data_IF_739772448654
#
_entry.id   IF_739772448654
#
_cell.length_a   1.000
_cell.length_b   1.000
_cell.length_c   1.000
_cell.angle_alpha   90.00
_cell.angle_beta   90.00
_cell.angle_gamma   90.00
#
_symmetry.space_group_name_H-M   'P 1'
#
loop_
_entity.id
_entity.type
_entity.pdbx_description
1 polymer ?
#
# COMPACT_ATOMS: atom_id res chain seq x y z
N UNK A 1 22.58 16.17 15.20
CA UNK A 1 22.00 14.57 14.90
C UNK A 1 22.85 14.09 15.70
N UNK A 2 22.47 13.02 16.88
CA UNK A 2 23.23 12.51 17.71
C UNK A 2 23.79 11.37 17.14
N UNK A 3 25.03 11.21 17.33
CA UNK A 3 26.43 10.02 16.80
C UNK A 3 25.95 9.37 17.92
N UNK A 4 26.10 7.95 17.23
CA UNK A 4 25.49 6.89 18.20
C UNK A 4 25.70 5.70 17.36
N UNK A 5 26.34 5.61 16.10
CA UNK A 5 27.41 4.54 15.65
C UNK A 5 28.89 4.78 15.93
N UNK A 6 29.78 3.66 16.24
CA UNK A 6 31.17 3.89 15.57
C UNK A 6 31.24 2.65 14.40
N UNK A 7 31.75 2.60 13.21
CA UNK A 7 32.18 1.99 12.28
C UNK A 7 33.72 1.95 12.19
N UNK A 8 34.07 0.77 12.44
CA UNK A 8 36.25 0.39 12.41
C UNK A 8 36.22 -0.50 11.29
N UNK A 9 37.07 -0.20 10.84
CA UNK A 9 38.25 -0.82 9.66
C UNK A 9 39.60 -0.87 10.05
N UNK A 10 40.01 -2.16 9.38
CA UNK A 10 41.53 -2.57 9.36
C UNK A 10 42.38 -1.24 9.12
N UNK A 11 42.16 -0.19 8.75
CA UNK A 11 43.40 0.88 8.24
C UNK A 11 42.66 2.30 8.69
N UNK A 12 43.69 3.06 9.40
CA UNK A 12 43.43 4.60 8.76
C UNK A 12 43.01 5.00 7.67
N UNK A 13 43.31 4.06 6.86
CA UNK A 13 43.69 4.94 5.43
C UNK A 13 42.01 4.34 4.65
N UNK A 14 41.80 3.59 4.76
CA UNK A 14 40.39 3.13 4.80
C UNK A 14 39.27 3.97 5.46
N UNK A 15 39.26 4.45 6.71
CA UNK A 15 38.83 4.90 7.40
C UNK A 15 38.67 6.77 6.84
N UNK A 16 39.67 7.59 6.47
CA UNK A 16 39.95 8.13 5.92
C UNK A 16 39.06 8.59 4.11
N UNK A 17 39.20 6.94 3.77
CA UNK A 17 38.27 7.07 2.43
C UNK A 17 37.12 7.08 2.16
N UNK A 18 36.52 6.27 3.17
CA UNK A 18 35.40 6.54 3.46
C UNK A 18 34.49 7.56 3.87
N UNK A 19 35.50 8.24 5.55
CA UNK A 19 34.78 9.29 5.92
C UNK A 19 34.66 10.38 4.26
N UNK A 20 35.85 10.78 3.42
CA UNK A 20 35.53 11.49 2.46
C UNK A 20 34.39 11.09 1.53
N UNK A 21 34.06 10.20 0.89
CA UNK A 21 33.21 10.07 0.07
C UNK A 21 32.04 9.71 0.86
N UNK A 22 31.92 9.37 2.21
CA UNK A 22 31.05 10.10 2.64
C UNK A 22 30.39 10.85 2.49
N UNK A 23 31.10 12.34 3.16
CA UNK A 23 30.87 13.21 3.17
C UNK A 23 30.63 14.36 1.99
N UNK A 24 31.45 13.89 0.82
CA UNK A 24 31.24 13.84 -0.62
C UNK A 24 29.62 13.62 -1.26
N UNK A 25 29.18 12.81 -0.01
CA UNK A 25 27.22 12.63 -0.31
C UNK A 25 26.35 13.20 0.54
N UNK A 26 27.04 14.65 1.55
CA UNK A 26 26.48 14.66 2.41
C UNK A 26 25.99 13.93 3.83
N UNK A 27 26.83 13.45 3.77
CA UNK A 27 26.74 12.29 5.35
C UNK A 27 27.51 13.41 6.54
N UNK A 28 26.91 13.37 7.72
CA UNK A 28 27.30 13.90 9.03
C UNK A 28 28.33 12.68 9.64
N UNK A 29 29.79 12.32 9.03
CA UNK A 29 30.60 11.41 9.75
C UNK A 29 31.87 12.44 9.96
N UNK A 30 32.39 11.81 10.94
CA UNK A 30 33.42 12.20 11.33
C UNK A 30 34.52 10.79 11.83
N UNK A 31 35.76 11.26 11.24
CA UNK A 31 36.90 10.27 11.92
C UNK A 31 37.13 10.46 13.31
N UNK A 32 37.11 10.05 13.86
CA UNK A 32 37.18 10.33 15.48
C UNK A 32 38.24 9.35 16.34
N UNK A 33 39.14 9.59 17.46
CA UNK A 33 39.64 8.66 18.00
C UNK A 33 38.83 7.56 18.91
N UNK A 34 39.41 6.13 18.24
CA UNK A 34 39.01 5.06 18.89
C UNK A 34 38.67 4.99 20.29
N UNK A 35 37.79 5.13 20.76
CA UNK A 35 37.22 4.78 22.54
C UNK A 35 38.11 3.65 22.62
N UNK A 36 39.08 3.54 23.82
CA UNK A 36 39.76 2.26 24.60
C UNK A 36 38.89 1.18 24.52
N UNK A 37 37.59 1.23 24.71
CA UNK A 37 36.58 -0.15 24.51
C UNK A 37 35.89 -0.52 23.70
N UNK A 38 36.80 -0.09 21.99
CA UNK A 38 36.06 -0.32 20.98
C UNK A 38 37.12 -0.98 20.17
N UNK A 39 38.53 -0.44 19.97
CA UNK A 39 39.69 -1.16 19.53
C UNK A 39 40.80 -0.68 20.42
N UNK A 40 41.62 -1.89 20.23
CA UNK A 40 43.30 -1.79 20.53
C UNK A 40 44.49 -1.54 19.54
N UNK A 41 43.74 -1.85 18.84
CA UNK A 41 45.02 -1.61 17.44
C UNK A 41 44.67 -0.84 15.96
N UNK A 42 43.31 -0.42 16.17
CA UNK A 42 43.09 1.41 14.98
C UNK A 42 43.19 2.28 15.76
N UNK A 43 43.89 3.40 15.84
CA UNK A 43 43.64 4.79 16.45
C UNK A 43 42.27 5.80 16.06
N UNK A 44 41.76 5.77 15.07
CA UNK A 44 40.62 5.64 14.02
C UNK A 44 39.39 5.08 13.99
N UNK A 45 38.28 5.66 14.11
CA UNK A 45 37.10 4.90 13.86
C UNK A 45 36.22 5.52 12.96
N UNK A 46 35.29 5.47 12.40
CA UNK A 46 34.05 6.52 11.75
C UNK A 46 33.08 6.46 12.45
N UNK A 47 32.89 7.68 12.83
CA UNK A 47 31.47 8.23 13.98
C UNK A 47 30.32 8.56 12.99
N UNK A 48 28.92 8.15 13.06
CA UNK A 48 28.04 8.61 12.31
C UNK A 48 26.55 8.08 13.17
N UNK A 49 25.70 9.14 13.02
CA UNK A 49 24.48 8.96 13.28
C UNK A 49 23.50 7.63 12.43
N UNK A 50 22.91 7.06 13.66
CA UNK A 50 21.98 5.59 12.98
C UNK A 50 21.42 6.30 11.76
N UNK A 51 20.88 7.47 11.48
CA UNK A 51 20.12 8.01 10.56
C UNK A 51 20.42 7.55 9.32
N UNK A 52 22.09 7.75 9.40
CA UNK A 52 22.48 7.72 8.05
C UNK A 52 22.91 6.60 7.48
N UNK A 53 23.18 5.36 8.56
CA UNK A 53 23.67 3.82 8.87
C UNK A 53 23.77 3.02 7.03
N UNK A 54 22.53 3.41 6.39
CA UNK A 54 22.14 2.88 5.16
C UNK A 54 22.90 2.96 3.77
N UNK A 55 22.96 4.81 3.94
CA UNK A 55 23.65 5.74 3.23
C UNK A 55 25.11 5.76 3.11
N UNK A 56 25.51 5.14 4.36
CA UNK A 56 27.00 4.39 4.65
C UNK A 56 27.60 3.27 3.69
N UNK A 57 26.31 2.23 4.13
CA UNK A 57 26.56 0.47 3.83
C UNK A 57 26.53 0.75 1.78
N UNK A 58 25.68 1.92 1.22
CA UNK A 58 25.84 2.21 -0.33
C UNK A 58 27.63 2.76 -0.59
N UNK A 59 27.54 3.63 -0.15
CA UNK A 59 28.86 4.00 0.24
C UNK A 59 30.26 3.06 0.28
N UNK A 60 30.07 1.97 1.37
CA UNK A 60 30.81 1.17 1.40
C UNK A 60 30.94 0.07 -0.18
N UNK A 61 29.69 -0.05 0.01
CA UNK A 61 29.50 -0.74 -1.17
C UNK A 61 30.14 -0.49 -2.96
N UNK A 62 30.05 0.53 -2.56
CA UNK A 62 30.86 1.62 -4.03
C UNK A 62 31.94 1.54 -3.94
N UNK A 63 32.78 1.60 -2.95
CA UNK A 63 34.12 1.42 -2.42
C UNK A 63 34.65 0.15 -2.13
N UNK A 64 33.76 -0.71 -2.73
CA UNK A 64 34.37 -2.32 -1.82
C UNK A 64 35.16 -2.49 -0.85
N UNK A 65 34.54 -1.58 0.20
CA UNK A 65 35.21 -1.70 1.44
C UNK A 65 34.36 -2.39 2.65
N UNK A 66 34.88 -3.51 2.77
CA UNK A 66 34.16 -3.65 4.68
C UNK A 66 34.46 -3.15 5.58
N UNK A 67 33.30 -3.00 6.25
CA UNK A 67 34.01 -2.59 7.90
C UNK A 67 34.27 -4.17 8.67
N UNK A 68 35.27 -3.86 9.59
CA UNK A 68 36.08 -5.10 10.78
C UNK A 68 34.66 -4.92 11.52
N UNK A 69 34.25 -3.96 12.22
CA UNK A 69 33.42 -4.32 13.48
C UNK A 69 32.63 -2.52 13.31
N UNK A 70 31.08 -2.99 13.84
CA UNK A 70 30.62 -1.62 14.28
C UNK A 70 30.39 -1.77 15.96
N UNK A 71 30.20 -0.51 16.28
CA UNK A 71 29.47 -0.26 17.72
C UNK A 71 28.44 0.59 17.61
N UNK A 72 27.44 0.22 18.65
CA UNK A 72 26.33 1.11 18.91
C UNK A 72 26.29 1.75 20.46
N UNK A 73 26.12 3.16 20.67
CA UNK A 73 26.54 3.36 21.82
C UNK A 73 24.87 3.46 23.04
N UNK A 74 25.44 2.70 23.84
CA UNK A 74 23.92 2.35 24.76
C UNK A 74 24.44 2.93 26.09
N UNK A 75 23.87 4.77 26.33
CA UNK A 75 24.61 4.92 27.60
C UNK A 75 25.69 5.45 27.43
N UNK A 76 26.56 5.32 28.56
CA UNK A 76 27.92 5.89 28.08
C UNK A 76 29.12 4.62 27.81
N UNK A 77 28.46 3.32 27.73
CA UNK A 77 29.29 2.66 26.91
C UNK A 77 28.88 2.00 25.65
N UNK A 78 29.56 1.44 24.04
CA UNK A 78 29.66 1.17 23.61
C UNK A 78 29.73 -0.93 22.97
N UNK A 79 28.46 -1.20 22.47
CA UNK A 79 28.04 -2.33 22.43
C UNK A 79 28.25 -2.92 20.96
N UNK A 80 28.48 -4.26 20.65
CA UNK A 80 28.99 -4.65 19.49
C UNK A 80 27.64 -4.39 18.41
N UNK A 81 27.60 -4.23 17.18
CA UNK A 81 26.36 -3.57 16.20
C UNK A 81 26.34 -4.25 14.82
N UNK A 82 25.69 -4.06 14.23
CA UNK A 82 25.87 -3.99 12.48
C UNK A 82 25.50 -2.59 12.02
N UNK A 83 26.06 -2.08 10.96
CA UNK A 83 25.76 -1.36 10.17
C UNK A 83 24.03 -1.42 9.47
N UNK A 84 23.51 -2.43 9.64
CA UNK A 84 22.22 -3.10 9.64
C UNK A 84 21.51 -2.26 10.02
N UNK A 85 20.30 -1.62 9.55
CA UNK A 85 19.19 -0.44 10.96
C UNK A 85 18.59 -1.34 11.08
N UNK A 86 18.04 -1.73 12.27
CA UNK A 86 17.49 -2.53 13.06
C UNK A 86 16.77 -3.61 12.19
N UNK A 87 17.84 -4.75 12.72
CA UNK A 87 17.11 -6.11 11.76
C UNK A 87 15.58 -6.14 12.60
N UNK A 88 14.47 -5.94 11.81
CA UNK A 88 13.11 -6.07 11.68
C UNK A 88 12.28 -6.90 13.03
N UNK A 89 13.42 -6.45 14.47
CA UNK A 89 12.83 -7.06 15.59
C UNK A 89 12.08 -5.47 16.23
N UNK A 90 11.85 -4.30 15.88
CA UNK A 90 11.19 -3.65 15.76
C UNK A 90 10.27 -2.98 15.12
N UNK A 91 9.01 -3.78 14.95
CA UNK A 91 7.82 -3.69 13.79
C UNK A 91 7.56 -2.41 13.98
N UNK A 92 7.99 -1.86 12.87
CA UNK A 92 7.66 -0.74 12.09
C UNK A 92 6.20 -0.39 11.90
N UNK A 93 5.43 -0.11 13.10
CA UNK A 93 4.00 -0.15 12.77
C UNK A 93 3.28 1.07 12.05
N UNK A 94 3.61 0.55 10.56
CA UNK A 94 2.93 1.96 9.82
C UNK A 94 1.69 2.54 9.83
N UNK A 95 0.72 1.96 10.96
CA UNK A 95 -0.75 2.59 11.32
C UNK A 95 -0.04 3.82 12.30
N UNK A 96 0.67 3.27 13.04
CA UNK A 96 0.98 4.48 13.89
C UNK A 96 1.39 6.49 13.17
N UNK A 97 1.71 6.30 11.91
CA UNK A 97 2.47 7.66 11.24
C UNK A 97 0.62 8.09 10.08
N UNK A 98 -0.12 7.36 10.43
CA UNK A 98 -1.32 7.88 9.87
C UNK A 98 -2.32 8.69 10.39
N UNK A 99 -3.12 9.27 10.17
CA UNK A 99 -4.06 9.75 11.07
C UNK A 99 -5.75 9.06 10.88
N UNK A 100 -5.69 8.35 9.16
CA UNK A 100 -6.61 7.11 9.22
C UNK A 100 -6.21 6.54 8.77
N UNK A 101 -6.76 4.86 8.75
CA UNK A 101 -6.87 3.35 8.11
C UNK A 101 -7.42 3.59 6.91
N UNK A 102 -6.46 2.83 6.00
CA UNK A 102 -7.03 2.04 4.63
C UNK A 102 -7.99 3.67 3.86
N UNK A 103 -9.46 2.69 3.59
CA UNK A 103 -10.31 3.31 3.19
C UNK A 103 -10.75 4.29 3.79
N UNK A 104 -10.96 4.04 5.31
CA UNK A 104 -11.34 5.61 6.08
C UNK A 104 -10.70 6.46 6.05
N UNK A 105 -9.64 6.90 4.92
CA UNK A 105 -9.14 8.10 4.52
C UNK A 105 -10.10 9.11 3.64
N UNK A 106 -11.03 8.24 2.88
CA UNK A 106 -12.16 9.16 1.64
C UNK A 106 -12.65 9.80 2.18
N UNK A 107 -12.90 10.84 1.18
CA UNK A 107 -13.51 12.43 1.55
C UNK A 107 -14.51 11.96 1.81
N UNK A 108 -15.58 12.42 2.62
CA UNK A 108 -17.31 11.93 2.24
C UNK A 108 -17.61 11.73 0.69
N UNK A 109 -18.80 11.46 0.26
CA UNK A 109 -19.38 11.54 -0.84
C UNK A 109 -20.08 12.61 -1.17
N UNK A 110 -20.97 13.16 -0.47
CA UNK A 110 -21.54 14.68 -0.41
C UNK A 110 -20.57 15.80 -0.65
N UNK A 111 -19.42 15.90 0.13
CA UNK A 111 -18.01 17.15 -0.17
C UNK A 111 -17.78 16.86 -1.57
N UNK A 112 -17.51 15.45 -1.97
CA UNK A 112 -16.23 14.81 -3.29
C UNK A 112 -18.20 15.25 -4.67
N UNK A 113 -19.13 15.00 -4.08
CA UNK A 113 -20.22 15.71 -5.11
C UNK A 113 -20.25 16.77 -5.34
N UNK A 114 -20.47 17.79 -4.26
CA UNK A 114 -19.86 19.23 -4.34
C UNK A 114 -18.72 19.59 -4.58
N UNK A 115 -18.04 19.48 -4.89
CA UNK A 115 -16.91 19.64 -5.06
C UNK A 115 -16.67 19.83 -7.15
N UNK A 116 -17.18 18.49 -7.50
CA UNK A 116 -17.74 18.21 -8.85
C UNK A 116 -18.29 18.35 -9.74
N UNK A 117 -19.31 18.65 -9.06
CA UNK A 117 -20.71 19.40 -10.11
C UNK A 117 -20.34 20.91 -10.39
N UNK A 118 -19.60 21.38 -9.73
CA UNK A 118 -19.05 23.00 -10.42
C UNK A 118 -18.51 22.54 -11.38
N UNK A 119 -17.63 21.57 -11.47
CA UNK A 119 -16.39 21.49 -12.93
C UNK A 119 -17.16 21.31 -14.27
N UNK A 120 -16.20 21.77 -15.26
CA UNK A 120 -16.31 21.38 -16.34
C UNK A 120 -16.69 19.74 -17.04
N UNK A 121 -17.85 19.56 -17.31
CA UNK A 121 -17.31 17.94 -18.33
C UNK A 121 -16.91 18.14 -19.63
N UNK A 122 -16.26 17.01 -20.04
CA UNK A 122 -15.51 16.54 -20.88
C UNK A 122 -16.31 15.20 -21.39
N UNK A 123 -17.13 15.96 -22.58
CA UNK A 123 -17.98 14.71 -23.23
C UNK A 123 -17.01 13.87 -24.28
N UNK A 124 -17.49 13.07 -24.30
CA UNK A 124 -16.74 11.32 -25.33
C UNK A 124 -17.95 10.58 -25.77
N UNK A 125 -17.69 10.19 -27.10
CA UNK A 125 -18.71 9.45 -27.72
C UNK A 125 -18.32 8.00 -27.20
N UNK A 126 -16.91 7.83 -27.10
CA UNK A 126 -15.78 6.51 -26.36
C UNK A 126 -15.92 6.42 -24.65
N UNK A 127 -16.59 7.74 -24.45
CA UNK A 127 -16.78 7.25 -22.79
C UNK A 127 -17.85 6.80 -22.75
N UNK A 128 -18.13 5.36 -21.99
CA UNK A 128 -18.80 4.77 -21.82
C UNK A 128 -18.71 4.45 -20.33
N UNK A 129 -18.45 4.59 -18.91
CA UNK A 129 -18.44 4.57 -17.81
C UNK A 129 -17.64 6.15 -17.48
N UNK A 130 -18.07 7.17 -17.08
CA UNK A 130 -17.56 8.47 -16.62
C UNK A 130 -17.87 8.75 -15.26
N UNK A 131 -17.61 9.30 -14.49
CA UNK A 131 -17.78 10.20 -13.23
C UNK A 131 -19.61 10.48 -12.65
N UNK A 132 -20.66 10.10 -13.54
CA UNK A 132 -21.57 10.77 -13.58
C UNK A 132 -22.10 9.63 -12.38
N UNK A 133 -21.97 8.36 -13.16
CA UNK A 133 -22.70 7.15 -12.42
C UNK A 133 -21.83 6.52 -11.19
N UNK A 134 -21.31 7.29 -10.85
CA UNK A 134 -20.13 6.47 -9.68
C UNK A 134 -20.15 5.10 -9.17
N UNK A 135 -19.63 4.51 -10.47
CA UNK A 135 -19.21 3.58 -11.06
C UNK A 135 -17.54 3.05 -10.15
N UNK A 136 -17.18 2.18 -10.03
CA UNK A 136 -16.01 1.57 -9.46
C UNK A 136 -14.64 2.15 -10.44
N UNK A 137 -15.24 1.92 -11.62
CA UNK A 137 -13.94 2.68 -12.66
C UNK A 137 -14.37 3.37 -13.73
N UNK A 138 -13.71 3.88 -14.23
CA UNK A 138 -13.96 4.66 -15.38
C UNK A 138 -13.35 3.84 -16.73
N UNK A 139 -14.57 3.72 -18.08
CA UNK A 139 -14.44 2.91 -18.92
C UNK A 139 -14.50 3.59 -20.52
N UNK A 140 -13.35 3.17 -21.23
CA UNK A 140 -13.00 4.25 -22.33
C UNK A 140 -13.32 3.06 -23.53
N UNK A 141 -14.10 3.18 -24.53
CA UNK A 141 -13.85 2.35 -25.54
C UNK A 141 -13.16 2.80 -26.81
N UNK A 142 -12.06 1.73 -27.02
CA UNK A 142 -11.14 1.96 -28.24
C UNK A 142 -11.48 1.25 -29.66
N UNK A 143 -12.50 0.06 -29.33
CA UNK A 143 -12.86 -0.57 -30.83
C UNK A 143 -14.53 -1.04 -30.49
N UNK A 144 -15.15 -1.50 -31.22
CA UNK A 144 -16.39 -2.26 -31.10
C UNK A 144 -16.01 -3.01 -30.24
N UNK A 145 -15.29 -3.74 -30.01
CA UNK A 145 -15.02 -5.14 -29.52
C UNK A 145 -14.15 -5.13 -27.96
N UNK A 146 -13.55 -4.01 -27.71
CA UNK A 146 -12.46 -3.40 -27.05
C UNK A 146 -12.59 -2.23 -25.93
N UNK A 147 -13.01 -2.25 -24.90
CA UNK A 147 -12.45 -1.03 -24.21
C UNK A 147 -11.58 -1.02 -23.02
N UNK A 148 -11.41 -0.33 -22.26
CA UNK A 148 -9.94 0.06 -21.80
C UNK A 148 -10.76 0.87 -20.01
N UNK A 149 -10.67 -0.26 -19.27
CA UNK A 149 -11.00 0.40 -17.40
C UNK A 149 -9.97 0.80 -17.16
N UNK A 150 -10.11 1.95 -16.61
CA UNK A 150 -9.16 3.11 -15.49
C UNK A 150 -9.52 2.79 -14.47
N UNK A 151 -8.94 2.67 -12.76
CA UNK A 151 -9.17 3.10 -12.15
C UNK A 151 -7.95 3.23 -10.79
N UNK A 152 -7.91 4.06 -9.79
CA UNK A 152 -6.59 4.42 -9.33
C UNK A 152 -7.02 4.40 -7.65
N UNK A 153 -6.72 3.62 -7.09
CA UNK A 153 -7.09 3.23 -5.89
C UNK A 153 -5.64 3.26 -4.90
N UNK A 154 -5.57 4.15 -3.78
CA UNK A 154 -4.05 4.19 -3.12
C UNK A 154 -4.70 4.69 -1.44
N UNK A 155 -4.08 4.24 -0.61
CA UNK A 155 -4.59 4.56 0.63
C UNK A 155 -3.39 4.86 1.87
N UNK A 156 -4.04 5.07 3.12
CA UNK A 156 -2.92 4.66 4.20
C UNK A 156 -3.01 3.46 4.86
N UNK A 157 -2.00 3.22 5.27
CA UNK A 157 -2.12 1.63 6.09
C UNK A 157 -3.20 1.07 6.96
N UNK A 158 -3.40 0.07 6.59
CA UNK A 158 -4.45 -0.62 7.47
C UNK A 158 -4.02 -1.61 8.47
N UNK A 159 -2.64 -2.03 8.41
CA UNK A 159 -2.21 -2.93 9.25
C UNK A 159 -0.54 -2.91 9.19
N UNK A 160 -0.03 -3.59 10.28
CA UNK A 160 1.37 -2.65 10.78
C UNK A 160 2.58 -2.85 9.90
N UNK A 161 2.51 -4.92 9.75
CA UNK A 161 3.03 -5.19 8.49
C UNK A 161 3.03 -5.14 7.03
N UNK A 162 4.76 -3.84 6.48
CA UNK A 162 4.46 -4.08 5.28
C UNK A 162 4.24 -5.11 4.09
N UNK A 163 4.57 -6.25 4.06
CA UNK A 163 4.38 -6.75 3.07
C UNK A 163 2.76 -7.24 2.89
N UNK A 164 2.11 -7.50 3.85
CA UNK A 164 0.35 -7.77 4.05
C UNK A 164 0.14 -6.21 3.42
N UNK A 165 0.51 -4.94 3.95
CA UNK A 165 -0.31 -3.89 3.77
C UNK A 165 -0.13 -3.84 1.95
N UNK A 166 1.04 -4.03 1.23
CA UNK A 166 1.30 -4.39 0.01
C UNK A 166 0.62 -4.92 -0.68
N UNK A 167 -0.42 -6.03 -0.48
CA UNK A 167 -0.89 -7.05 -0.99
C UNK A 167 -2.33 -6.50 -0.95
N UNK A 168 -2.50 -5.92 0.78
CA UNK A 168 -4.28 -5.70 0.68
C UNK A 168 -4.52 -4.47 -0.58
N UNK A 169 -3.49 -3.03 -0.33
CA UNK A 169 -3.15 -2.17 -1.36
C UNK A 169 -3.88 -2.68 -2.57
N UNK A 170 -2.94 -3.83 -3.56
CA UNK A 170 -3.08 -4.13 -4.83
C UNK A 170 -4.20 -4.80 -4.72
N UNK A 171 -4.74 -5.68 -4.12
CA UNK A 171 -6.03 -5.92 -4.05
C UNK A 171 -6.98 -5.33 -3.89
N UNK A 172 -7.32 -4.52 -3.32
CA UNK A 172 -8.41 -3.31 -3.16
C UNK A 172 -8.17 -2.78 -4.92
N UNK A 173 -7.12 -1.94 -5.13
CA UNK A 173 -6.79 -1.51 -6.41
C UNK A 173 -6.93 -2.50 -7.95
N UNK A 174 -6.89 -3.86 -7.92
CA UNK A 174 -7.37 -4.59 -8.34
C UNK A 174 -9.07 -4.87 -9.05
N UNK A 175 -9.56 -4.69 -7.26
CA UNK A 175 -10.86 -5.24 -7.48
C UNK A 175 -11.90 -4.41 -8.24
N UNK A 176 -11.93 -2.98 -8.48
CA UNK A 176 -12.67 -2.30 -9.25
C UNK A 176 -12.44 -2.47 -10.45
N UNK A 177 -11.49 -3.23 -11.35
CA UNK A 177 -11.82 -3.90 -12.39
C UNK A 177 -12.97 -5.29 -12.51
N UNK A 178 -12.69 -6.08 -11.36
CA UNK A 178 -13.59 -7.39 -11.25
C UNK A 178 -14.61 -6.63 -11.43
N UNK A 179 -14.91 -5.92 -10.56
CA UNK A 179 -16.51 -5.25 -10.31
C UNK A 179 -17.29 -4.77 -11.64
N UNK A 180 -16.12 -4.53 -12.82
CA UNK A 180 -16.55 -3.80 -14.19
C UNK A 180 -16.94 -4.93 -15.14
N UNK A 181 -16.26 -6.13 -14.44
CA UNK A 181 -16.83 -7.12 -15.85
C UNK A 181 -15.27 -7.17 -16.32
N UNK A 182 -14.22 -6.46 -16.28
CA UNK A 182 -13.26 -7.21 -16.73
C UNK A 182 -11.70 -7.84 -16.22
N UNK A 183 -10.66 -7.55 -17.19
CA UNK A 183 -9.89 -8.35 -16.70
C UNK A 183 -8.73 -7.32 -16.56
N UNK A 184 -7.63 -7.08 -15.26
CA UNK A 184 -6.88 -6.40 -15.32
C UNK A 184 -5.43 -7.12 -16.17
N UNK A 185 -5.17 -5.83 -17.19
CA UNK A 185 -4.21 -6.12 -17.72
C UNK A 185 -3.05 -5.57 -17.16
N UNK A 186 -2.36 -4.40 -16.84
CA UNK A 186 -1.38 -3.61 -15.97
C UNK A 186 -1.21 -2.78 -15.15
N UNK A 187 -0.62 -2.58 -14.15
CA UNK A 187 -0.84 -1.53 -13.38
C UNK A 187 0.66 -0.66 -13.02
N UNK A 188 0.21 0.22 -12.40
CA UNK A 188 1.55 1.44 -11.84
C UNK A 188 1.25 1.40 -10.23
N UNK A 189 2.47 1.23 -9.44
CA UNK A 189 2.70 2.05 -8.45
C UNK A 189 2.41 3.11 -8.10
N UNK A 190 1.60 3.72 -7.11
CA UNK A 190 1.63 4.91 -6.49
C UNK A 190 2.03 4.90 -4.95
N UNK A 191 3.18 5.68 -4.90
CA UNK A 191 3.77 5.44 -3.80
C UNK A 191 3.85 6.52 -2.87
N UNK A 192 3.33 7.50 -1.79
CA UNK A 192 4.09 8.38 -1.00
C UNK A 192 4.71 8.20 0.19
N UNK A 193 6.11 8.06 0.13
CA UNK A 193 6.62 7.38 1.37
C UNK A 193 7.88 8.42 2.50
N UNK A 194 7.35 8.13 3.61
CA UNK A 194 8.43 8.99 4.92
C UNK A 194 9.27 8.16 4.58
N UNK A 195 10.55 8.21 3.79
CA UNK A 195 11.77 7.43 3.68
C UNK A 195 12.44 7.54 5.24
N UNK A 196 12.96 8.75 5.83
CA UNK A 196 13.29 8.71 6.98
C UNK A 196 12.73 8.29 8.28
N UNK A 197 11.30 8.06 8.13
CA UNK A 197 10.67 7.17 9.40
C UNK A 197 10.74 5.90 9.04
N UNK A 198 10.50 5.38 8.12
CA UNK A 198 9.93 3.68 7.65
C UNK A 198 11.08 3.20 7.09
N UNK A 199 12.13 3.80 6.80
CA UNK A 199 13.25 3.36 5.91
C UNK A 199 13.19 2.34 4.73
N UNK A 200 14.24 1.90 3.86
CA UNK A 200 14.24 1.21 2.64
C UNK A 200 13.70 -0.03 2.53
N UNK A 201 13.96 -0.65 3.49
CA UNK A 201 12.97 -2.12 3.95
C UNK A 201 11.88 -2.50 4.01
N UNK A 202 11.07 -1.40 4.59
CA UNK A 202 9.65 -1.48 4.86
C UNK A 202 9.07 -1.19 3.93
N UNK A 203 9.34 -0.32 2.42
CA UNK A 203 8.63 -0.16 1.06
C UNK A 203 9.64 -0.85 0.60
N UNK A 204 10.45 -1.62 0.60
CA UNK A 204 10.54 -3.04 -0.62
C UNK A 204 9.64 -4.13 0.19
N UNK A 205 9.07 -4.06 1.26
CA UNK A 205 8.49 -5.22 1.52
C UNK A 205 7.00 -4.92 1.26
N UNK A 206 6.39 -3.48 1.38
CA UNK A 206 5.11 -3.16 0.47
C UNK A 206 5.31 -3.62 -0.79
N UNK A 207 5.62 -2.66 -1.51
CA UNK A 207 6.34 -3.05 -3.07
C UNK A 207 6.26 -4.59 -3.53
N UNK A 208 6.87 -5.15 -2.86
CA UNK A 208 7.13 -6.95 -2.82
C UNK A 208 5.49 -7.78 -3.03
N UNK A 209 5.05 -6.98 -1.81
CA UNK A 209 3.40 -7.43 -1.52
C UNK A 209 2.99 -7.21 -2.71
N UNK A 210 2.67 -5.71 -3.03
CA UNK A 210 2.14 -5.74 -4.19
C UNK A 210 2.23 -6.23 -5.55
N UNK A 211 3.90 -6.13 -5.96
CA UNK A 211 3.79 -6.99 -6.92
C UNK A 211 3.43 -8.52 -7.59
N UNK A 212 3.66 -9.52 -6.08
CA UNK A 212 2.95 -10.74 -6.02
C UNK A 212 2.04 -10.55 -6.24
N UNK A 213 1.05 -9.78 -5.76
CA UNK A 213 -0.83 -9.94 -5.81
C UNK A 213 -1.42 -9.56 -7.52
N UNK A 214 -0.40 -8.09 -7.62
CA UNK A 214 -0.51 -8.04 -9.17
C UNK A 214 -0.16 -9.53 -10.56
N UNK A 215 1.12 -10.09 -9.94
CA UNK A 215 1.16 -11.48 -10.52
C UNK A 215 0.09 -12.59 -10.48
N UNK A 216 -0.26 -12.66 -9.11
CA UNK A 216 -1.54 -13.44 -8.78
C UNK A 216 -2.72 -13.45 -9.33
N UNK A 217 -2.64 -11.86 -10.11
CA UNK A 217 -4.16 -11.29 -10.91
C UNK A 217 -3.77 -11.50 -12.25
N UNK A 218 -2.52 -11.98 -12.95
CA UNK A 218 -2.73 -12.03 -13.97
C UNK A 218 -2.19 -10.84 -14.81
N UNK A 219 -2.11 -9.53 -13.78
CA UNK A 219 -1.13 -7.96 -14.61
C UNK A 219 -0.12 -8.10 -14.38
N UNK A 220 0.49 -7.34 -15.68
CA UNK A 220 2.30 -6.86 -15.28
C UNK A 220 2.25 -5.13 -14.55
N UNK A 221 3.63 -5.10 -13.84
CA UNK A 221 3.83 -3.63 -13.39
C UNK A 221 4.48 -3.11 -14.69
N UNK A 222 3.72 -2.52 -14.81
CA UNK A 222 4.19 -1.38 -16.27
C UNK A 222 4.96 0.06 -15.69
N UNK A 223 5.35 -0.04 -14.39
CA UNK A 223 5.94 1.45 -13.77
C UNK A 223 5.39 1.84 -12.47
N UNK A 224 5.66 3.20 -12.66
CA UNK A 224 4.94 3.71 -10.92
C UNK A 224 5.65 4.97 -11.07
N UNK A 225 5.01 6.06 -10.00
CA UNK A 225 5.45 7.15 -9.21
C UNK A 225 5.50 7.00 -8.16
N UNK A 226 6.62 7.71 -7.55
CA UNK A 226 7.47 8.15 -5.88
C UNK A 226 7.59 8.88 -5.31
N UNK A 227 6.70 9.68 -4.83
CA UNK A 227 6.72 10.79 -3.95
C UNK A 227 7.53 10.62 -2.22
N UNK A 228 8.52 11.76 -2.52
CA UNK A 228 9.08 11.84 -0.52
C UNK A 228 7.78 12.41 0.24
N UNK A 229 7.52 11.77 1.21
CA UNK A 229 5.87 12.35 1.81
C UNK A 229 5.32 12.36 2.91
N UNK A 230 5.53 12.95 3.99
CA UNK A 230 4.90 12.94 5.38
C UNK A 230 4.18 11.49 6.13
N UNK A 231 3.09 11.00 5.20
CA UNK A 231 2.00 9.79 5.41
C UNK A 231 2.95 8.79 4.23
N UNK A 232 2.58 7.67 4.49
CA UNK A 232 2.95 6.41 3.89
C UNK A 232 1.24 6.37 3.20
N UNK A 233 1.41 6.16 1.97
CA UNK A 233 0.53 5.98 1.15
C UNK A 233 0.68 5.10 0.18
N UNK A 234 0.32 3.95 -0.22
CA UNK A 234 0.26 3.43 -1.31
C UNK A 234 -0.53 2.58 -2.10
N UNK A 235 -0.91 2.49 -3.32
CA UNK A 235 -1.84 1.34 -4.25
C UNK A 235 -1.32 1.68 -5.72
N UNK A 236 -2.29 1.66 -6.39
CA UNK A 236 -2.10 0.84 -8.00
C UNK A 236 -3.40 2.07 -8.62
N UNK A 237 -2.55 2.30 -10.12
CA UNK A 237 -3.23 2.69 -11.00
C UNK A 237 -3.28 1.52 -11.50
N UNK A 238 -4.43 0.80 -11.91
CA UNK A 238 -4.62 -0.07 -12.70
C UNK A 238 -5.63 0.07 -13.99
N UNK A 239 -4.78 -0.44 -14.82
CA UNK A 239 -5.66 -0.55 -16.76
C UNK A 239 -6.09 -1.94 -16.70
N UNK A 240 -7.55 -2.18 -17.19
CA UNK A 240 -8.08 -3.33 -17.56
C UNK A 240 -8.60 -3.55 -18.96
N UNK A 241 -9.11 -4.47 -19.51
CA UNK A 241 -9.70 -4.95 -20.43
C UNK A 241 -11.12 -5.39 -20.22
N UNK A 242 -12.20 -4.88 -21.47
CA UNK A 242 -13.69 -5.62 -21.47
C UNK A 242 -13.98 -5.17 -22.95
N UNK A 243 -15.43 -6.25 -22.82
CA UNK A 243 -15.78 -5.99 -23.87
C UNK A 243 -16.98 -4.69 -23.78
N UNK A 244 -17.09 -3.80 -24.70
CA UNK A 244 -17.72 -2.64 -24.59
C UNK A 244 -19.47 -3.37 -24.02
N UNK A 245 -19.83 -3.88 -24.75
CA UNK A 245 -21.08 -4.14 -24.27
C UNK A 245 -21.70 -5.25 -22.79
N UNK A 246 -20.55 -5.65 -22.55
CA UNK A 246 -20.20 -6.58 -21.19
C UNK A 246 -20.08 -6.07 -20.22
N UNK A 247 -20.05 -4.65 -20.10
CA UNK A 247 -19.48 -3.38 -19.08
C UNK A 247 -20.30 -3.65 -17.80
N UNK A 248 -19.87 -4.49 -16.85
CA UNK A 248 -21.08 -4.48 -15.24
C UNK A 248 -21.04 -3.06 -15.05
N UNK A 249 -22.08 -2.62 -13.73
CA UNK A 249 -22.25 -1.55 -13.05
C UNK A 249 -23.20 -1.34 -11.96
N UNK A 250 -22.85 -0.50 -11.15
CA UNK A 250 -23.37 -0.27 -9.72
C UNK A 250 -24.99 -0.10 -10.00
N UNK A 251 -25.57 0.41 -11.20
CA UNK A 251 -26.58 0.36 -11.65
C UNK A 251 -27.14 -0.72 -12.72
N UNK A 252 -28.64 -1.36 -12.39
CA UNK A 252 -29.28 -2.16 -13.18
C UNK A 252 -30.06 -3.06 -12.07
N UNK A 253 -30.27 -3.22 -11.20
CA UNK A 253 -30.91 -4.47 -10.26
C UNK A 253 -32.19 -3.88 -10.19
N UNK A 254 -32.84 -4.92 -10.59
CA UNK A 254 -34.43 -5.25 -10.85
C UNK A 254 -35.44 -5.78 -9.21
N UNK A 255 -36.31 -4.93 -9.08
CA UNK A 255 -37.02 -5.45 -7.94
C UNK A 255 -37.19 -7.18 -7.83
N UNK A 256 -36.63 -8.10 -7.21
CA UNK A 256 -36.82 -9.22 -6.97
C UNK A 256 -35.48 -10.00 -7.45
N UNK A 257 -34.28 -9.35 -7.45
CA UNK A 257 -33.05 -9.49 -7.57
C UNK A 257 -32.48 -9.75 -6.22
N UNK A 258 -31.99 -11.08 -5.95
CA UNK A 258 -30.89 -11.31 -4.51
C UNK A 258 -29.54 -10.77 -4.37
N UNK A 259 -29.43 -9.98 -3.44
CA UNK A 259 -27.94 -9.36 -3.23
C UNK A 259 -27.38 -10.76 -2.44
N UNK A 260 -26.04 -10.56 -3.08
CA UNK A 260 -24.59 -11.59 -3.22
C UNK A 260 -23.72 -10.80 -2.70
N UNK A 261 -23.69 -11.34 -1.26
CA UNK A 261 -21.76 -10.87 -1.18
C UNK A 261 -20.97 -12.21 -0.99
N UNK A 262 -19.70 -12.09 -1.58
CA UNK A 262 -19.14 -13.02 -2.02
C UNK A 262 -17.50 -13.10 -0.75
N UNK A 263 -17.80 -12.19 0.39
CA UNK A 263 -16.43 -12.13 1.13
C UNK A 263 -17.39 -11.37 2.25
N UNK A 264 -16.74 -12.20 3.88
CA UNK A 264 -17.41 -11.82 4.81
C UNK A 264 -17.58 -10.33 5.44
N UNK A 265 -18.91 -9.69 5.82
CA UNK A 265 -18.00 -8.45 6.63
C UNK A 265 -17.11 -8.54 7.93
N UNK A 266 -16.67 -6.99 7.91
CA UNK A 266 -16.01 -6.78 9.66
C UNK A 266 -14.76 -6.58 9.38
N UNK A 267 -13.97 -6.39 7.80
CA UNK A 267 -12.57 -6.34 8.22
C UNK A 267 -12.08 -4.88 8.22
N UNK A 268 -12.74 -3.77 8.07
CA UNK A 268 -12.52 -2.77 8.98
C UNK A 268 -12.75 -2.50 10.19
N UNK A 269 -14.16 -3.14 10.71
CA UNK A 269 -13.87 -3.15 12.22
C UNK A 269 -13.10 -3.67 13.07
N UNK A 270 -12.16 -4.75 12.78
CA UNK A 270 -11.20 -5.72 13.47
C UNK A 270 -9.40 -4.24 13.08
N UNK A 271 -9.56 -3.77 11.36
CA UNK A 271 -8.17 -2.84 11.48
C UNK A 271 -8.09 -1.74 12.23
N UNK A 272 -9.68 -1.23 12.20
CA UNK A 272 -9.83 -0.15 13.32
C UNK A 272 -9.38 -0.35 14.78
N UNK A 273 -10.22 -1.58 15.67
CA UNK A 273 -9.54 -2.05 16.71
C UNK A 273 -8.45 -2.74 17.06
N UNK A 274 -7.23 -3.07 15.55
CA UNK A 274 -6.25 -3.30 15.20
C UNK A 274 -4.95 -2.34 15.91
N UNK A 275 -5.68 -1.14 15.65
CA UNK A 275 -4.99 0.26 15.19
C UNK A 275 -5.02 0.64 16.95
N UNK A 276 -6.18 0.28 17.40
CA UNK A 276 -6.48 0.62 18.70
C UNK A 276 -5.87 -0.31 19.81
N UNK A 277 -5.34 -1.51 19.03
CA UNK A 277 -4.76 -2.11 20.40
C UNK A 277 -6.11 -2.92 21.09
N UNK A 278 -6.89 -2.98 20.52
CA UNK A 278 -8.18 -3.62 21.03
C UNK A 278 -7.97 -5.40 20.35
N UNK A 279 -7.79 -5.40 18.69
CA UNK A 279 -8.09 -6.52 18.96
C UNK A 279 -6.89 -7.59 18.74
N UNK A 280 -7.78 -8.78 19.01
CA UNK A 280 -6.99 -10.12 19.18
C UNK A 280 -5.63 -10.30 17.50
N UNK A 281 -4.78 -11.41 17.68
CA UNK A 281 -4.07 -11.51 16.93
C UNK A 281 -4.63 -12.47 15.19
N UNK A 282 -5.65 -13.13 16.23
CA UNK A 282 -6.32 -14.63 15.42
C UNK A 282 -6.93 -13.34 14.71
N UNK A 283 -7.98 -12.57 14.82
CA UNK A 283 -9.07 -11.72 14.66
C UNK A 283 -7.95 -10.95 12.94
N UNK A 284 -6.95 -9.97 13.28
CA UNK A 284 -6.17 -9.29 12.41
C UNK A 284 -5.55 -10.31 11.63
N UNK A 285 -5.25 -11.65 11.49
CA UNK A 285 -4.57 -12.74 10.73
C UNK A 285 -5.84 -12.74 9.65
N UNK A 286 -7.44 -12.98 10.34
CA UNK A 286 -8.68 -13.72 9.65
C UNK A 286 -8.76 -12.57 8.57
N UNK A 287 -8.71 -11.17 8.81
CA UNK A 287 -9.20 -9.83 8.52
C UNK A 287 -8.03 -9.92 7.10
N UNK A 288 -6.56 -9.65 7.39
CA UNK A 288 -5.73 -9.84 6.55
C UNK A 288 -5.87 -10.69 5.28
N UNK A 289 -6.51 -12.32 5.46
CA UNK A 289 -6.41 -13.13 4.79
C UNK A 289 -7.39 -12.62 3.77
N UNK A 290 -8.91 -12.45 4.12
CA UNK A 290 -9.82 -11.89 3.51
C UNK A 290 -9.50 -10.45 2.75
N UNK A 291 -8.76 -9.50 3.09
CA UNK A 291 -8.32 -8.47 2.05
C UNK A 291 -7.52 -8.64 1.16
N UNK A 292 -6.77 -9.58 1.29
CA UNK A 292 -5.75 -9.84 0.41
C UNK A 292 -6.11 -11.17 -0.80
N UNK A 293 -7.39 -11.95 -0.48
CA UNK A 293 -8.09 -12.75 -1.63
C UNK A 293 -8.48 -11.84 -2.54
N UNK A 294 -7.81 -12.40 -3.80
CA UNK A 294 -8.64 -11.24 -4.38
C UNK A 294 -9.73 -11.90 -5.52
N UNK A 295 -10.67 -10.71 -5.80
CA UNK A 295 -12.24 -11.10 -5.84
C UNK A 295 -12.39 -11.66 -7.63
N UNK A 296 -11.23 -11.76 -7.61
CA UNK A 296 -10.95 -12.68 -9.60
C UNK A 296 -12.08 -13.58 -9.20
N UNK A 297 -12.25 -14.93 -8.43
CA UNK A 297 -12.69 -16.04 -8.70
C UNK A 297 -14.24 -15.94 -8.56
N UNK A 298 -15.00 -14.64 -8.26
CA UNK A 298 -15.81 -14.65 -7.54
C UNK A 298 -16.51 -13.71 -8.95
N UNK A 299 -15.86 -12.51 -9.64
CA UNK A 299 -15.89 -12.07 -11.52
C UNK A 299 -16.03 -13.34 -12.32
N UNK A 300 -15.42 -14.44 -11.86
CA UNK A 300 -15.29 -15.54 -13.32
C UNK A 300 -16.23 -16.21 -13.26
N UNK A 301 -16.92 -16.55 -11.67
CA UNK A 301 -18.16 -16.94 -11.60
C UNK A 301 -19.29 -16.12 -12.28
N UNK A 302 -19.62 -15.05 -12.17
CA UNK A 302 -20.74 -14.13 -12.30
C UNK A 302 -20.58 -13.59 -13.62
N UNK A 303 -19.66 -14.13 -14.25
CA UNK A 303 -19.98 -14.05 -15.90
C UNK A 303 -20.75 -14.93 -16.62
N UNK A 304 -21.19 -16.24 -15.84
CA UNK A 304 -21.77 -17.32 -15.72
C UNK A 304 -23.60 -16.95 -15.28
N UNK A 305 -23.34 -16.19 -14.64
CA UNK A 305 -25.03 -15.82 -13.96
C UNK A 305 -25.51 -14.79 -14.30
N UNK A 306 -24.12 -13.73 -15.31
CA UNK A 306 -24.98 -12.64 -16.18
C UNK A 306 -25.87 -11.24 -14.78
N UNK A 307 -25.12 -10.68 -13.97
CA UNK A 307 -25.62 -10.02 -13.18
C UNK A 307 -26.08 -8.73 -13.55
N UNK A 308 -27.37 -8.10 -13.24
CA UNK A 308 -27.97 -6.98 -13.06
C UNK A 308 -26.70 -5.79 -12.65
N UNK A 309 -26.28 -5.82 -11.68
CA UNK A 309 -25.31 -4.78 -11.13
C UNK A 309 -24.45 -5.60 -10.22
N UNK A 310 -23.26 -5.06 -10.18
CA UNK A 310 -22.00 -5.53 -9.11
C UNK A 310 -21.40 -4.37 -9.04
N UNK A 311 -20.86 -4.09 -7.86
CA UNK A 311 -20.53 -3.27 -6.85
C UNK A 311 -18.95 -4.24 -6.30
N UNK A 312 -17.42 -3.39 -5.93
CA UNK A 312 -17.24 -3.78 -4.83
C UNK A 312 -17.40 -3.05 -3.40
N UNK A 313 -17.28 -3.85 -2.36
CA UNK A 313 -17.70 -3.34 -0.73
C UNK A 313 -16.44 -3.17 0.02
N UNK A 314 -16.38 -1.44 -0.02
CA UNK A 314 -14.93 -0.85 0.33
C UNK A 314 -15.39 0.04 1.70
N UNK A 315 -14.66 1.00 1.83
CA UNK A 315 -14.28 2.11 2.74
C UNK A 315 -16.43 2.65 3.10
N UNK A 316 -17.00 2.89 2.35
CA UNK A 316 -17.97 3.26 2.98
C UNK A 316 -19.38 2.23 3.44
N UNK A 317 -18.73 0.62 3.48
CA UNK A 317 -19.27 -0.19 3.70
C UNK A 317 -20.50 -0.98 3.39
N UNK A 318 -21.77 -1.81 3.23
CA UNK A 318 -21.93 -2.32 2.86
C UNK A 318 -23.50 -1.62 2.95
N UNK A 319 -24.05 -0.84 3.75
CA UNK A 319 -24.89 0.11 3.50
C UNK A 319 -25.01 1.39 2.72
N UNK A 320 -23.55 1.27 2.92
CA UNK A 320 -23.23 2.88 1.71
C UNK A 320 -23.07 2.55 0.29
N UNK A 321 -22.59 0.86 -0.25
CA UNK A 321 -22.50 0.48 -1.32
C UNK A 321 -23.70 0.04 -2.14
N UNK A 322 -25.03 -0.59 -1.18
CA UNK A 322 -25.98 -0.64 -1.20
C UNK A 322 -26.71 0.22 -1.42
N UNK A 323 -27.33 1.33 -1.14
CA UNK A 323 -27.66 2.53 -1.18
C UNK A 323 -26.89 3.31 -2.73
N UNK A 324 -25.85 3.10 -3.12
CA UNK A 324 -25.44 3.56 -4.48
C UNK A 324 -26.03 2.97 -5.25
N UNK A 325 -26.06 1.69 -5.05
CA UNK A 325 -26.65 0.23 -6.05
C UNK A 325 -27.63 0.55 -6.39
N UNK A 326 -28.85 1.09 -5.23
CA UNK A 326 -30.36 1.06 -5.21
C UNK A 326 -30.58 2.41 -5.75
N UNK A 327 -30.01 3.70 -5.59
CA UNK A 327 -29.91 5.14 -6.39
C UNK A 327 -29.91 5.07 -7.55
N UNK A 328 -28.44 4.52 -8.01
CA UNK A 328 -28.18 4.01 -9.37
C UNK A 328 -29.40 3.07 -10.34
N UNK A 329 -29.96 2.11 -9.60
CA UNK A 329 -31.59 1.00 -10.22
C UNK A 329 -32.34 1.60 -10.26
N UNK A 330 -32.18 2.73 -9.17
CA UNK A 330 -33.93 3.22 -8.96
C UNK A 330 -34.84 2.15 -8.42
N UNK A 331 -34.32 1.64 -7.47
CA UNK A 331 -35.03 0.63 -6.56
C UNK A 331 -34.67 0.79 -5.05
N UNK A 332 -35.52 -0.08 -4.33
CA UNK A 332 -34.87 0.09 -2.76
C UNK A 332 -34.17 -1.32 -2.47
N UNK A 333 -33.21 -1.51 -1.51
CA UNK A 333 -32.29 -2.61 -1.14
C UNK A 333 -32.81 -2.82 0.10
N UNK A 334 -33.32 -3.89 0.57
CA UNK A 334 -33.81 -4.71 2.12
C UNK A 334 -32.60 -5.31 2.06
N UNK A 335 -31.87 -5.27 3.62
CA UNK A 335 -30.93 -5.78 4.16
C UNK A 335 -31.47 -6.89 5.25
N UNK A 336 -31.22 -8.02 5.05
CA UNK A 336 -31.31 -8.70 6.39
C UNK A 336 -30.18 -9.12 7.55
N UNK A 337 -30.41 -8.75 8.35
CA UNK A 337 -29.37 -8.25 9.23
C UNK A 337 -28.59 -9.45 9.33
N UNK A 338 -29.62 -10.58 10.13
CA UNK A 338 -29.20 -11.63 10.62
C UNK A 338 -28.39 -12.88 9.49
N UNK A 339 -28.94 -12.56 8.51
CA UNK A 339 -28.16 -13.20 7.07
C UNK A 339 -27.11 -12.78 6.51
N UNK A 340 -26.60 -11.77 7.20
CA UNK A 340 -25.19 -10.87 7.02
C UNK A 340 -24.28 -11.89 7.23
N UNK A 341 -23.02 -12.35 6.18
CA UNK A 341 -22.02 -12.85 6.72
C UNK A 341 -20.79 -11.92 7.32
N UNK A 342 -20.93 -12.25 8.52
CA UNK A 342 -19.84 -11.71 9.28
C UNK A 342 -18.39 -12.23 9.40
N UNK A 343 -17.33 -11.74 9.67
CA UNK A 343 -16.34 -12.60 10.44
C UNK A 343 -16.44 -12.74 11.93
N UNK A 344 -16.25 -14.18 12.06
CA UNK A 344 -16.19 -14.55 13.57
C UNK A 344 -15.71 -14.21 14.08
N UNK A 345 -15.54 -13.26 15.25
CA UNK A 345 -14.79 -12.70 16.10
C UNK A 345 -14.77 -13.21 17.50
#
# INVERSE_FOLDING_TARGET
IQRNLLVVFGSVQRVMRVERAARDRGLDVDAVPAPRSVSSECGVVLEIGSADADALTDVLDILKIEPTAVYRKKGETWTPSTLETATVDQLVKLTEGSAYGGCGAKLSKGLLHTVLCGLPRLASDDLIVGIESADDAGVVRLTDELALIHTTDFSPPLVDDPYPFGRIAAANALSDVWAMGGTPLAAKNLVSYPLKQLGKEALKEVLRGGLETMAESGAVLAGGHTVEGQELLYGLAVTGTVHPDKVWRNGGALPGDALVLTKPLGTGLVTTAAKGGMAEADHVTTAMRWMTTLNRDAAVILVEVDPHAVTDVTGFGLAGHAAEMAEASGCAVELELEALPALSL
#
